data_IF_251328017929
#
_entry.id   IF_251328017929
#
_cell.length_a   1.000
_cell.length_b   1.000
_cell.length_c   1.000
_cell.angle_alpha   90.00
_cell.angle_beta   90.00
_cell.angle_gamma   90.00
#
_symmetry.space_group_name_H-M   'P 1'
#
loop_
_entity.id
_entity.type
_entity.pdbx_description
1 polymer ?
#
# COMPACT_ATOMS: atom_id res chain seq x y z
N UNK A 1 4.08 -10.19 13.75
CA UNK A 1 4.47 -8.81 13.95
C UNK A 1 5.02 -7.80 12.60
N UNK A 2 4.03 -7.82 11.91
CA UNK A 2 4.08 -7.16 10.47
C UNK A 2 3.59 -5.97 10.64
N UNK A 3 4.16 -4.81 11.39
CA UNK A 3 3.36 -3.59 11.41
C UNK A 3 3.78 -2.70 10.37
N UNK A 4 2.31 -2.18 9.96
CA UNK A 4 2.80 -0.76 8.92
C UNK A 4 3.60 0.31 9.56
N UNK A 5 4.35 0.70 8.79
CA UNK A 5 5.46 1.95 8.80
C UNK A 5 4.52 3.16 8.99
N UNK A 6 5.00 3.55 10.31
CA UNK A 6 3.52 4.91 10.68
C UNK A 6 4.15 5.96 10.02
N UNK A 7 4.94 6.06 9.24
CA UNK A 7 5.32 7.23 8.52
C UNK A 7 4.81 7.68 6.81
N UNK A 8 4.46 6.73 6.81
CA UNK A 8 4.13 5.81 5.16
C UNK A 8 2.70 5.97 5.27
N UNK A 9 1.80 6.18 4.54
CA UNK A 9 0.51 6.27 3.99
C UNK A 9 0.06 4.18 3.95
N UNK A 10 -1.14 3.94 3.81
CA UNK A 10 -1.42 2.97 3.50
C UNK A 10 -1.11 2.49 2.24
N UNK A 11 -1.27 3.30 1.21
CA UNK A 11 -0.32 3.15 -0.18
C UNK A 11 0.90 2.94 0.20
N UNK A 12 1.25 3.75 0.95
CA UNK A 12 3.03 4.40 0.33
C UNK A 12 3.66 2.69 1.16
N UNK A 13 2.85 2.15 2.07
CA UNK A 13 3.01 0.57 2.65
C UNK A 13 3.17 -0.63 2.15
N UNK A 14 1.90 -0.61 0.90
CA UNK A 14 1.55 -1.46 0.15
C UNK A 14 2.85 -1.35 -1.14
N UNK A 15 3.18 -0.07 -1.53
CA UNK A 15 3.71 0.26 -2.63
C UNK A 15 5.52 -0.28 -2.47
N UNK A 16 5.83 -0.04 -1.05
CA UNK A 16 7.50 -0.45 -0.58
C UNK A 16 6.98 -2.18 -0.51
N UNK A 17 5.82 -2.66 -0.56
CA UNK A 17 6.12 -4.34 -1.28
C UNK A 17 6.45 -4.67 -2.27
N UNK A 18 5.20 -3.59 -3.04
CA UNK A 18 5.10 -4.07 -4.81
C UNK A 18 6.27 -3.68 -5.15
N UNK A 19 6.87 -2.54 -4.64
CA UNK A 19 8.48 -1.96 -5.53
C UNK A 19 9.77 -3.39 -5.07
N UNK A 20 9.65 -3.67 -3.90
CA UNK A 20 10.65 -5.00 -3.58
C UNK A 20 10.31 -6.10 -4.38
N UNK A 21 9.24 -6.66 -4.49
CA UNK A 21 8.64 -7.20 -5.53
C UNK A 21 8.82 -7.56 -6.92
N UNK A 22 8.57 -6.42 -7.51
CA UNK A 22 8.33 -5.89 -9.14
C UNK A 22 9.84 -5.09 -9.50
N UNK A 23 10.52 -4.71 -8.72
CA UNK A 23 12.10 -4.31 -9.34
C UNK A 23 12.54 -4.61 -10.13
N UNK A 24 12.80 -3.94 -11.40
CA UNK A 24 13.29 -4.33 -12.85
C UNK A 24 12.53 -5.20 -13.46
N UNK A 25 11.67 -5.62 -13.21
CA UNK A 25 10.26 -6.27 -13.97
C UNK A 25 8.85 -5.39 -14.30
N UNK A 26 8.60 -4.05 -13.65
CA UNK A 26 7.85 -3.72 -13.83
C UNK A 26 8.34 -1.93 -14.02
N UNK A 27 7.58 -1.36 -14.55
CA UNK A 27 7.61 -0.19 -14.93
C UNK A 27 7.16 1.01 -13.65
N UNK A 28 7.68 1.56 -13.17
CA UNK A 28 7.18 2.52 -12.17
C UNK A 28 5.51 2.88 -12.21
N UNK A 29 5.01 2.91 -13.77
CA UNK A 29 3.74 2.97 -13.69
C UNK A 29 2.76 2.22 -13.34
N UNK A 30 3.21 0.94 -14.09
CA UNK A 30 2.62 -0.72 -14.03
C UNK A 30 2.75 -1.09 -12.29
N UNK A 31 3.74 -0.79 -11.37
CA UNK A 31 3.67 -0.94 -10.01
C UNK A 31 2.77 0.23 -9.39
N UNK A 32 2.15 1.15 -10.09
CA UNK A 32 1.53 2.27 -9.44
C UNK A 32 -0.22 1.51 -9.44
N UNK A 33 -0.03 1.24 -10.87
CA UNK A 33 -1.24 0.24 -11.18
C UNK A 33 -1.65 -0.85 -10.49
N UNK A 34 -0.75 -1.56 -10.18
CA UNK A 34 -1.04 -2.91 -9.29
C UNK A 34 -0.55 -2.92 -7.48
N UNK A 35 -0.16 -1.32 -7.27
CA UNK A 35 -0.51 -0.79 -5.92
C UNK A 35 -1.63 -0.38 -5.86
N UNK A 36 -2.95 0.35 -6.54
CA UNK A 36 -3.91 0.20 -6.40
C UNK A 36 -4.96 -1.06 -6.37
N UNK A 37 -4.88 -1.95 -7.20
CA UNK A 37 -5.42 -2.83 -7.83
C UNK A 37 -5.45 -3.94 -6.25
N UNK A 38 -4.14 -3.62 -5.46
CA UNK A 38 -4.01 -4.30 -4.40
C UNK A 38 -4.94 -3.97 -3.13
N UNK A 39 -4.58 -2.36 -2.95
CA UNK A 39 -5.17 -1.56 -2.05
C UNK A 39 -7.28 -2.00 -2.49
N UNK A 40 -7.65 -2.01 -3.71
CA UNK A 40 -9.14 -2.12 -4.50
C UNK A 40 -9.85 -3.82 -3.78
N UNK A 41 -8.60 -4.66 -3.33
CA UNK A 41 -9.11 -5.98 -3.45
C UNK A 41 -8.79 -6.10 -1.62
N UNK A 42 -8.80 -5.42 -0.99
CA UNK A 42 -8.69 -5.39 0.38
C UNK A 42 -9.70 -4.10 1.13
N UNK A 43 -10.52 -3.48 -0.22
CA UNK A 43 -11.19 -2.62 0.43
C UNK A 43 -10.64 -1.00 1.29
N UNK A 44 -9.11 -1.03 0.82
CA UNK A 44 -8.83 0.28 1.63
C UNK A 44 -8.33 0.98 0.44
N UNK A 45 -8.88 1.20 -0.91
CA UNK A 45 -8.73 2.37 -1.92
C UNK A 45 -8.97 3.52 -1.32
N UNK A 46 -10.25 3.72 -0.58
CA UNK A 46 -10.53 4.97 0.01
C UNK A 46 -9.89 5.43 1.27
N UNK A 47 -9.28 4.25 1.59
CA UNK A 47 -8.09 5.12 2.80
C UNK A 47 -6.34 5.00 2.16
N UNK A 48 -6.17 5.05 0.96
CA UNK A 48 -4.89 5.05 0.42
C UNK A 48 -4.25 6.29 0.58
N UNK A 49 -4.50 7.42 1.12
CA UNK A 49 -4.10 8.77 1.78
C UNK A 49 -3.62 8.42 3.23
N UNK A 50 -4.30 7.93 3.70
CA UNK A 50 -4.18 7.55 5.42
C UNK A 50 -3.25 7.00 6.01
N UNK A 51 -2.46 7.39 6.94
CA UNK A 51 -1.65 6.80 8.00
C UNK A 51 -1.98 5.78 8.67
N UNK A 52 -1.45 4.75 9.55
CA UNK A 52 -1.70 3.56 10.25
C UNK A 52 -2.30 4.11 11.45
N UNK A 53 -2.24 6.10 11.91
CA UNK A 53 -3.00 6.10 12.97
C UNK A 53 -4.17 6.88 12.42
N UNK A 54 -4.61 6.87 11.68
CA UNK A 54 -5.81 7.65 10.65
C UNK A 54 -6.66 6.32 10.61
N UNK A 55 -6.28 5.45 10.48
CA UNK A 55 -7.46 4.12 10.30
C UNK A 55 -7.27 3.29 11.87
N UNK A 56 -8.96 2.30 11.46
CA UNK A 56 -9.62 1.50 12.94
C UNK A 56 -8.07 0.50 12.80
N UNK A 57 -8.54 -0.12 14.18
CA UNK A 57 -7.32 -1.67 14.16
C UNK A 57 -7.68 -2.40 13.25
N UNK A 58 -9.20 -2.91 12.94
CA UNK A 58 -9.67 -3.55 11.83
C UNK A 58 -8.92 -3.32 10.44
N UNK A 59 -8.43 -2.18 10.30
CA UNK A 59 -8.27 -1.97 8.81
C UNK A 59 -6.43 -1.98 8.77
N UNK A 60 -5.83 -2.04 9.96
CA UNK A 60 -4.57 -2.22 10.06
C UNK A 60 -3.52 -3.94 9.37
#
# INVERSE_FOLDING_TARGET
NHSLLPWLTVYGNVRLAVDKVFAGRKSPAERDDWTREMLDLVNMAHAADKRPSEISGGMK
#
